data_IF_082216513283
#
_entry.id   IF_082216513283
#
_cell.length_a   1.000
_cell.length_b   1.000
_cell.length_c   1.000
_cell.angle_alpha   90.00
_cell.angle_beta   90.00
_cell.angle_gamma   90.00
#
_symmetry.space_group_name_H-M   'P 1'
#
loop_
_entity.id
_entity.type
_entity.pdbx_description
1 polymer ?
#
# COMPACT_ATOMS: atom_id res chain seq x y z
N UNK A 1 -12.94 -17.12 -4.83
CA UNK A 1 -11.94 -16.57 -4.02
C UNK A 1 -11.43 -15.53 -4.40
N UNK A 2 -11.25 -14.42 -3.51
CA UNK A 2 -11.10 -12.96 -3.79
C UNK A 2 -9.78 -12.65 -3.52
N UNK A 3 -9.02 -12.19 -4.63
CA UNK A 3 -7.93 -11.57 -4.60
C UNK A 3 -8.07 -10.12 -4.17
N UNK A 4 -7.04 -9.82 -2.91
CA UNK A 4 -6.55 -8.74 -2.55
C UNK A 4 -5.58 -8.09 -2.94
N UNK A 5 -5.47 -6.92 -3.87
CA UNK A 5 -4.11 -6.43 -3.73
C UNK A 5 -4.06 -5.28 -3.70
N UNK A 6 -3.05 -4.52 -2.62
CA UNK A 6 -2.43 -2.64 -2.04
C UNK A 6 -1.80 -2.25 -3.18
N UNK A 7 -2.38 -1.28 -3.61
CA UNK A 7 -0.80 0.01 -4.51
C UNK A 7 -0.26 0.25 -3.41
N UNK A 8 0.81 0.62 -2.97
CA UNK A 8 1.67 1.84 -2.63
C UNK A 8 2.65 2.44 -3.24
N UNK A 9 2.45 3.27 -3.13
CA UNK A 9 3.68 4.53 -3.75
C UNK A 9 3.85 5.68 -2.24
N UNK A 10 5.55 6.43 -2.39
CA UNK A 10 5.37 7.61 -1.65
C UNK A 10 5.10 8.73 -2.77
N UNK A 11 4.92 8.96 -3.73
CA UNK A 11 4.45 9.84 -4.63
C UNK A 11 2.60 9.69 -5.07
N UNK A 12 1.56 10.31 -4.50
CA UNK A 12 0.30 10.06 -4.75
C UNK A 12 -0.17 10.18 -6.46
N UNK A 13 0.66 10.87 -7.06
CA UNK A 13 0.41 10.87 -8.81
C UNK A 13 0.86 9.73 -9.46
N UNK A 14 1.65 9.31 -8.95
CA UNK A 14 2.52 7.44 -9.23
C UNK A 14 1.52 6.42 -8.65
N UNK A 15 0.97 6.65 -7.07
CA UNK A 15 0.01 5.43 -6.99
C UNK A 15 -1.57 5.80 -7.71
N UNK A 16 -2.03 7.20 -8.09
CA UNK A 16 -3.29 6.72 -9.04
C UNK A 16 -2.76 5.99 -10.31
N UNK A 17 -1.35 6.18 -11.04
CA UNK A 17 -1.53 5.43 -12.24
C UNK A 17 -1.11 4.08 -11.82
N UNK A 18 -1.15 3.76 -10.33
CA UNK A 18 -1.16 1.98 -10.32
C UNK A 18 -2.64 1.92 -9.93
N UNK A 19 -3.08 2.87 -9.80
CA UNK A 19 -4.81 1.99 -9.12
C UNK A 19 -5.61 2.00 -10.63
N UNK A 20 -5.08 3.27 -11.91
CA UNK A 20 -5.77 2.80 -13.09
C UNK A 20 -5.54 1.76 -13.45
N UNK A 21 -4.01 1.20 -13.04
CA UNK A 21 -3.64 -0.09 -14.06
C UNK A 21 -4.25 -0.90 -13.57
N UNK A 22 -4.62 -1.18 -12.12
CA UNK A 22 -5.01 -2.14 -11.34
C UNK A 22 -6.73 -2.47 -12.14
N UNK A 23 -7.52 -1.03 -12.00
CA UNK A 23 -8.57 -1.08 -12.29
C UNK A 23 -9.10 -1.33 -13.79
N UNK A 24 -8.22 -1.21 -14.89
CA UNK A 24 -8.05 -1.76 -16.62
C UNK A 24 -7.72 -3.25 -16.16
N UNK A 25 -7.39 -3.60 -15.07
CA UNK A 25 -6.86 -5.10 -14.48
C UNK A 25 -8.29 -6.19 -14.51
N UNK A 26 -9.38 -5.56 -14.22
CA UNK A 26 -10.17 -5.54 -13.73
C UNK A 26 -10.71 -5.97 -12.13
N UNK A 27 -9.65 -5.16 -11.17
CA UNK A 27 -10.01 -4.99 -9.88
C UNK A 27 -11.06 -3.94 -9.30
N UNK A 28 -11.67 -3.72 -8.80
CA UNK A 28 -12.90 -3.06 -7.70
C UNK A 28 -12.16 -2.45 -6.54
N UNK A 29 -12.36 -1.03 -6.80
CA UNK A 29 -11.41 -0.20 -6.00
C UNK A 29 -12.37 -0.49 -4.45
N UNK A 30 -11.96 -1.01 -3.90
CA UNK A 30 -12.46 -1.45 -2.01
C UNK A 30 -12.07 0.05 -1.12
N UNK A 31 -10.84 0.15 -0.83
CA UNK A 31 -10.29 1.51 -0.37
C UNK A 31 -9.83 2.21 -1.54
N UNK A 32 -10.54 3.86 -1.44
CA UNK A 32 -9.54 4.85 -1.84
C UNK A 32 -8.27 5.05 -1.62
N UNK A 33 -7.47 5.90 -2.45
CA UNK A 33 -6.16 6.26 -2.22
C UNK A 33 -6.30 7.24 -0.91
N UNK A 34 -5.32 6.64 -0.44
CA UNK A 34 -5.13 7.60 1.29
C UNK A 34 -3.80 7.83 1.85
N UNK A 35 -3.41 8.92 2.33
CA UNK A 35 -1.72 9.06 2.74
C UNK A 35 -2.07 8.46 4.01
N UNK A 36 -0.63 7.76 3.91
CA UNK A 36 -0.53 7.03 5.53
C UNK A 36 0.65 7.41 6.05
N UNK A 37 1.42 7.76 6.86
CA UNK A 37 2.19 7.57 7.86
C UNK A 37 2.52 6.84 8.65
N UNK A 38 3.39 5.93 8.31
CA UNK A 38 3.96 5.01 9.14
C UNK A 38 5.04 5.31 10.34
N UNK A 39 5.50 4.89 10.92
CA UNK A 39 6.37 4.69 11.51
C UNK A 39 7.23 3.70 12.30
N UNK A 40 8.06 3.24 12.21
CA UNK A 40 9.06 1.88 12.44
C UNK A 40 10.14 2.14 13.45
N UNK A 41 10.25 1.55 14.51
CA UNK A 41 11.30 1.54 15.45
C UNK A 41 11.72 0.65 15.12
N UNK A 42 13.33 1.03 14.51
CA UNK A 42 14.64 0.18 14.36
C UNK A 42 15.52 0.03 15.77
N UNK A 43 15.72 -1.93 16.06
CA UNK A 43 15.95 -2.21 17.05
C UNK A 43 17.67 -2.83 16.31
N UNK A 44 18.25 -3.14 17.36
CA UNK A 44 19.68 -3.76 16.84
C UNK A 44 19.32 -5.27 17.20
N UNK A 45 20.15 -6.24 17.44
CA UNK A 45 20.11 -7.59 17.84
C UNK A 45 20.23 -7.98 19.13
N UNK A 46 20.49 -7.01 19.43
CA UNK A 46 20.43 -7.05 21.15
C UNK A 46 19.30 -6.25 21.98
N UNK A 47 18.17 -5.77 21.04
CA UNK A 47 16.91 -4.78 21.71
C UNK A 47 17.29 -3.50 21.80
N UNK A 48 18.09 -3.07 21.32
CA UNK A 48 18.65 -1.77 21.81
C UNK A 48 18.35 -0.75 20.76
N UNK A 49 17.28 0.29 21.13
CA UNK A 49 17.01 1.16 20.00
C UNK A 49 18.26 2.20 19.08
N UNK A 50 17.65 1.48 17.76
CA UNK A 50 18.90 2.81 17.07
C UNK A 50 17.88 3.97 16.67
N UNK A 51 17.26 4.14 16.11
CA UNK A 51 15.99 4.85 15.65
C UNK A 51 14.73 4.64 14.97
N UNK A 52 14.07 5.88 14.69
CA UNK A 52 12.78 5.28 14.16
C UNK A 52 13.15 6.37 12.35
N UNK A 53 12.12 5.17 11.74
CA UNK A 53 11.70 5.21 10.65
C UNK A 53 10.45 5.90 10.36
N UNK A 54 10.61 7.20 9.36
CA UNK A 54 8.99 7.64 9.27
C UNK A 54 9.27 7.70 7.93
N UNK A 55 8.08 7.25 7.58
CA UNK A 55 7.80 6.99 5.85
C UNK A 55 6.05 7.63 5.82
N UNK A 56 6.21 8.30 4.92
CA UNK A 56 4.87 8.88 4.53
C UNK A 56 4.62 8.40 3.06
N UNK A 57 3.53 7.61 2.65
CA UNK A 57 3.05 6.97 1.36
C UNK A 57 1.42 7.39 1.19
N UNK A 58 1.26 7.00 0.02
CA UNK A 58 -0.49 6.72 -0.34
C UNK A 58 -0.75 5.11 -0.77
N UNK A 59 -1.56 5.04 -0.03
CA UNK A 59 -2.15 3.22 -0.28
C UNK A 59 -3.32 3.43 -0.92
N UNK A 60 -4.14 2.65 -1.67
CA UNK A 60 -5.13 2.42 -2.08
C UNK A 60 -5.28 0.63 -1.91
N UNK A 61 -6.26 0.22 -1.86
CA UNK A 61 -7.31 -1.31 -1.37
C UNK A 61 -8.10 -1.70 -2.53
N UNK A 62 -7.91 -3.02 -3.62
CA UNK A 62 -8.70 -3.13 -4.57
C UNK A 62 -8.80 -4.60 -4.16
N UNK A 63 -9.65 -5.39 -4.94
CA UNK A 63 -10.29 -6.30 -4.85
C UNK A 63 -10.58 -7.55 -5.97
N UNK A 64 -10.37 -8.52 -6.57
CA UNK A 64 -11.12 -8.88 -7.94
C UNK A 64 -11.53 -10.45 -7.49
N UNK A 65 -12.82 -10.74 -8.10
CA UNK A 65 -13.68 -12.03 -7.64
C UNK A 65 -12.38 -12.62 -8.66
N UNK A 66 -12.30 -14.03 -8.20
CA UNK A 66 -11.08 -14.91 -8.91
C UNK A 66 -12.52 -16.02 -8.95
N UNK A 67 -13.31 -16.19 -10.33
CA UNK A 67 -13.84 -17.33 -10.51
C UNK A 67 -12.82 -18.47 -10.94
N UNK A 68 -13.71 -19.48 -10.30
CA UNK A 68 -12.64 -20.83 -10.86
C UNK A 68 -12.89 -21.72 -11.86
#
# INVERSE_FOLDING_TARGET
MRAVSRVRHPNKRRCLMLCIDKEKSGFECKKPIKEIRSHEKIFNKKGQYIRTIEETYYEAVYVKEVVK
#
